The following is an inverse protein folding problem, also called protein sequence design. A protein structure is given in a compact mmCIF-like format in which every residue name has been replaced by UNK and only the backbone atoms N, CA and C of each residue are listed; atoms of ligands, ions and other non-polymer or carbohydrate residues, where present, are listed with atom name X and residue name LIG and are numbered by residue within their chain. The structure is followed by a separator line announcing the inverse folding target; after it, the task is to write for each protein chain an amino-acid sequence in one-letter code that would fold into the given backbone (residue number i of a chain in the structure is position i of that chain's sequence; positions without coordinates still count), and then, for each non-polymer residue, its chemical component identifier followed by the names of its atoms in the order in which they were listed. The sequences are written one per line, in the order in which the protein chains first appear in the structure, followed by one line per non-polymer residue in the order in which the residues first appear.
data_IF_437220774226
#
_entry.id   IF_437220774226
#
_cell.length_a   1.000
_cell.length_b   1.000
_cell.length_c   1.000
_cell.angle_alpha   90.00
_cell.angle_beta   90.00
_cell.angle_gamma   90.00
#
_symmetry.space_group_name_H-M   'P 1'
#
loop_
_entity.id
_entity.type
_entity.pdbx_description
1 polymer ?
#
# COMPACT_ATOMS: atom_id res chain seq x y z
N UNK A 1 -4.46 -17.44 -7.37
CA UNK A 1 -4.41 -16.22 -8.38
C UNK A 1 -4.81 -15.06 -7.11
N UNK A 2 -4.02 -13.68 -7.40
CA UNK A 2 -4.13 -12.39 -6.69
C UNK A 2 -5.39 -11.65 -7.11
N UNK A 3 -6.40 -11.54 -5.91
CA UNK A 3 -7.95 -10.21 -6.46
C UNK A 3 -7.01 -9.28 -6.42
N UNK A 4 -6.79 -8.60 -7.83
CA UNK A 4 -6.62 -7.05 -7.64
C UNK A 4 -7.82 -6.22 -7.31
N UNK A 5 -7.57 -5.06 -7.01
CA UNK A 5 -8.23 -3.55 -7.59
C UNK A 5 -8.88 -3.49 -8.11
N UNK A 6 -10.37 -3.24 -8.43
CA UNK A 6 -11.00 -3.03 -9.38
C UNK A 6 -10.91 -2.27 -10.01
N UNK A 7 -9.84 -0.82 -9.79
CA UNK A 7 -9.57 0.13 -10.73
C UNK A 7 -8.25 -0.16 -11.59
N UNK A 8 -7.55 -1.46 -11.10
CA UNK A 8 -6.21 -1.96 -11.68
C UNK A 8 -6.62 -3.35 -12.92
N UNK A 9 -6.41 -2.96 -14.13
CA UNK A 9 -6.71 -4.06 -14.49
C UNK A 9 -5.37 -4.15 -15.88
N UNK A 10 -5.04 -5.54 -16.31
CA UNK A 10 -4.40 -5.41 -17.61
C UNK A 10 -4.68 -5.04 -18.92
N UNK A 11 -3.67 -4.55 -19.09
CA UNK A 11 -3.83 -3.86 -20.95
C UNK A 11 -4.18 -4.73 -21.69
N UNK A 12 -5.02 -4.94 -22.67
CA UNK A 12 -5.19 -6.24 -24.04
C UNK A 12 -3.58 -5.72 -24.68
N UNK A 13 -3.60 -6.63 -25.69
CA UNK A 13 -2.50 -6.43 -26.85
C UNK A 13 -2.88 -4.77 -27.81
N UNK A 14 -4.03 -4.79 -28.15
CA UNK A 14 -4.41 -3.73 -28.91
C UNK A 14 -4.12 -2.24 -27.74
N UNK A 15 -4.50 -2.56 -26.87
CA UNK A 15 -4.21 -1.53 -25.71
C UNK A 15 -2.44 -0.97 -25.67
N UNK A 16 -1.54 -1.78 -25.91
CA UNK A 16 -0.23 -1.68 -25.77
C UNK A 16 0.35 -0.76 -26.50
N UNK A 17 1.00 0.43 -26.15
CA UNK A 17 2.03 0.90 -27.53
C UNK A 17 2.76 0.25 -27.95
N UNK A 18 2.88 0.19 -29.39
CA UNK A 18 3.30 -0.81 -30.68
C UNK A 18 5.43 -0.18 -29.85
N UNK A 19 5.91 -1.69 -29.52
CA UNK A 19 7.07 -0.99 -28.85
C UNK A 19 7.81 -3.18 -29.38
N UNK A 20 9.29 -2.73 -29.34
CA UNK A 20 9.73 -4.20 -29.81
C UNK A 20 9.91 -5.45 -29.01
N UNK A 21 9.33 -4.95 -27.66
CA UNK A 21 9.68 -5.96 -26.46
C UNK A 21 8.58 -6.04 -25.90
N UNK A 22 7.43 -6.00 -26.39
CA UNK A 22 6.01 -5.94 -26.18
C UNK A 22 5.80 -7.62 -25.70
N UNK A 23 6.12 -8.59 -26.36
CA UNK A 23 6.03 -9.99 -26.25
C UNK A 23 6.68 -10.30 -25.42
N UNK A 24 7.58 -9.69 -24.68
CA UNK A 24 8.64 -10.35 -23.87
C UNK A 24 8.05 -9.85 -22.88
N UNK A 25 7.69 -8.73 -22.55
CA UNK A 25 6.96 -8.23 -21.40
C UNK A 25 5.77 -9.06 -20.86
N UNK A 26 4.59 -9.32 -22.36
CA UNK A 26 3.88 -9.92 -22.26
C UNK A 26 3.94 -11.92 -21.82
N UNK A 27 5.01 -11.83 -22.29
CA UNK A 27 5.21 -13.44 -21.37
C UNK A 27 6.14 -13.63 -20.13
N UNK A 28 6.84 -12.42 -19.44
CA UNK A 28 7.71 -12.29 -18.32
C UNK A 28 6.10 -11.86 -17.26
N UNK A 29 5.35 -11.19 -17.81
CA UNK A 29 3.93 -11.05 -16.93
C UNK A 29 2.86 -12.49 -16.83
N UNK A 30 3.59 -13.81 -17.98
CA UNK A 30 2.31 -15.00 -17.79
C UNK A 30 2.80 -15.88 -16.81
N UNK A 31 4.43 -15.52 -16.92
CA UNK A 31 4.92 -16.19 -15.77
C UNK A 31 5.24 -15.53 -14.14
N UNK A 32 5.38 -14.29 -14.13
CA UNK A 32 4.87 -13.87 -12.81
C UNK A 32 4.00 -14.43 -12.10
N UNK A 33 5.02 -14.55 -11.10
CA UNK A 33 4.56 -15.17 -9.39
C UNK A 33 3.83 -14.21 -8.42
N UNK A 34 2.68 -13.61 -9.17
CA UNK A 34 1.38 -12.62 -8.74
C UNK A 34 0.65 -13.38 -7.73
N UNK A 35 0.57 -13.75 -6.28
CA UNK A 35 -0.19 -14.16 -5.84
C UNK A 35 -0.41 -14.16 -4.21
N UNK A 36 -1.42 -14.34 -3.33
CA UNK A 36 -1.20 -13.81 -1.88
C UNK A 36 0.03 -14.61 -1.19
N UNK A 37 1.11 -13.86 -0.65
CA UNK A 37 2.24 -13.92 0.21
C UNK A 37 2.59 -12.90 0.75
N UNK A 38 3.94 -13.12 0.97
CA UNK A 38 4.46 -12.28 1.76
C UNK A 38 6.03 -12.64 1.70
N UNK A 39 7.33 -11.33 1.29
CA UNK A 39 8.81 -11.68 1.37
C UNK A 39 9.31 -10.89 2.80
N UNK A 40 10.46 -11.92 3.01
CA UNK A 40 10.76 -11.26 4.36
C UNK A 40 12.73 -10.77 3.74
N UNK A 41 13.07 -9.53 3.99
CA UNK A 41 14.31 -9.09 4.00
C UNK A 41 15.05 -8.72 5.62
N UNK A 42 15.85 -9.18 5.91
CA UNK A 42 16.66 -8.44 7.25
C UNK A 42 16.90 -7.02 6.93
N UNK A 43 16.70 -6.13 7.50
CA UNK A 43 17.79 -4.58 7.34
C UNK A 43 18.86 -4.76 7.40
N UNK A 44 19.60 -4.42 6.19
CA UNK A 44 20.92 -4.35 5.16
C UNK A 44 21.49 -2.13 5.78
N UNK A 45 20.60 -1.62 6.14
CA UNK A 45 20.97 -0.52 6.12
C UNK A 45 20.61 0.04 7.63
N UNK A 46 22.57 0.26 8.42
CA UNK A 46 22.84 0.17 9.63
C UNK A 46 22.00 1.42 10.07
N UNK A 47 21.73 2.23 9.02
CA UNK A 47 21.27 3.88 9.78
C UNK A 47 19.49 4.25 10.11
N UNK A 48 18.80 2.95 9.60
CA UNK A 48 17.52 3.10 9.85
C UNK A 48 17.28 2.15 11.14
N UNK A 49 16.52 2.23 12.23
CA UNK A 49 16.01 1.54 13.32
C UNK A 49 14.77 0.56 13.02
N UNK A 50 15.14 0.05 11.99
CA UNK A 50 14.38 -1.26 11.78
C UNK A 50 15.23 -2.92 12.06
N UNK A 51 14.47 -3.46 11.92
CA UNK A 51 14.97 -5.33 12.09
C UNK A 51 14.77 -5.93 10.53
N UNK A 52 13.30 -5.64 10.08
CA UNK A 52 13.07 -6.37 8.59
C UNK A 52 12.10 -5.70 7.90
N UNK A 53 12.25 -5.92 7.11
CA UNK A 53 10.82 -5.51 5.44
C UNK A 53 10.61 -6.55 5.22
N UNK A 54 9.39 -6.89 4.88
CA UNK A 54 8.20 -6.87 4.23
C UNK A 54 7.43 -6.93 2.97
N UNK A 55 7.65 -7.40 1.95
CA UNK A 55 6.16 -7.12 1.19
C UNK A 55 5.14 -7.95 0.93
N UNK A 56 4.09 -7.90 0.55
CA UNK A 56 2.86 -8.39 0.82
C UNK A 56 1.91 -8.27 -0.07
N UNK A 57 1.28 -9.19 -0.73
CA UNK A 57 0.75 -9.34 -1.64
C UNK A 57 -0.38 -9.85 -0.83
N UNK A 58 -1.55 -9.12 -1.24
CA UNK A 58 -3.08 -9.71 -0.33
C UNK A 58 -4.23 -9.46 -1.00
N UNK A 59 -4.95 -10.04 -1.50
CA UNK A 59 -6.27 -10.02 -1.64
C UNK A 59 -7.21 -8.85 -1.51
N UNK A 60 -7.55 -8.21 -2.43
CA UNK A 60 -7.66 -6.64 -2.34
C UNK A 60 -9.11 -6.98 -1.20
N UNK A 61 -9.92 -7.79 -1.63
CA UNK A 61 -10.73 -7.91 -0.41
C UNK A 61 -10.61 -8.01 1.25
N UNK A 62 -9.34 -8.47 1.26
CA UNK A 62 -8.62 -8.58 2.65
C UNK A 62 -7.57 -7.39 2.80
N UNK A 63 -7.55 -6.66 1.93
CA UNK A 63 -6.53 -5.69 2.66
C UNK A 63 -6.40 -5.11 3.42
N UNK A 64 -7.50 -4.46 3.81
CA UNK A 64 -8.02 -3.67 4.97
C UNK A 64 -7.89 -4.16 6.04
N UNK A 65 -8.28 -5.75 6.57
CA UNK A 65 -8.49 -6.41 7.41
C UNK A 65 -7.02 -6.17 8.22
N UNK A 66 -6.30 -6.83 6.85
CA UNK A 66 -4.87 -7.06 7.21
C UNK A 66 -3.82 -6.09 7.38
N UNK A 67 -4.21 -4.59 6.91
CA UNK A 67 -4.01 -3.41 7.40
C UNK A 67 -4.14 -2.90 8.94
N UNK A 68 -5.67 -3.54 8.74
CA UNK A 68 -5.88 -3.04 10.29
C UNK A 68 -4.79 -3.83 11.64
N UNK A 69 -4.90 -5.09 11.15
CA UNK A 69 -4.15 -6.08 11.68
C UNK A 69 -2.76 -5.70 12.13
N UNK A 70 -2.19 -5.13 10.98
CA UNK A 70 -0.61 -4.81 10.70
C UNK A 70 -0.46 -3.40 11.66
N UNK A 71 -1.48 -2.57 12.00
CA UNK A 71 -1.94 -1.13 12.49
C UNK A 71 -2.00 -1.54 14.10
N UNK A 72 -1.97 -2.63 14.38
CA UNK A 72 -1.99 -2.90 15.78
C UNK A 72 -1.22 -3.52 16.35
N UNK A 73 0.13 -3.58 15.43
CA UNK A 73 1.37 -3.43 15.88
C UNK A 73 2.27 -2.32 16.27
N UNK A 74 1.53 -0.93 15.58
CA UNK A 74 2.24 0.13 15.69
C UNK A 74 1.82 0.47 17.54
N UNK A 75 2.79 1.76 17.80
CA UNK A 75 2.54 2.04 19.12
C UNK A 75 1.31 2.95 19.13
N UNK A 76 1.23 3.29 20.21
CA UNK A 76 -0.04 4.52 20.74
C UNK A 76 -0.26 5.54 19.82
N UNK A 77 1.10 6.08 19.67
CA UNK A 77 0.83 7.32 18.54
C UNK A 77 1.80 7.07 17.42
N UNK A 78 1.04 7.46 16.04
CA UNK A 78 1.81 7.53 14.70
C UNK A 78 1.52 8.20 14.09
N UNK A 79 2.56 8.70 12.84
CA UNK A 79 2.21 9.63 12.44
C UNK A 79 1.51 9.00 10.88
N UNK A 80 0.25 10.00 10.25
CA UNK A 80 -0.65 9.21 9.06
C UNK A 80 0.14 9.54 7.98
N UNK A 81 0.34 8.98 6.63
CA UNK A 81 0.70 8.90 5.74
C UNK A 81 0.29 8.85 4.79
N UNK A 82 -0.30 9.44 3.92
CA UNK A 82 -1.39 9.47 2.66
C UNK A 82 -0.97 10.60 1.61
N UNK A 83 -1.17 9.87 -0.21
CA UNK A 83 -1.29 11.29 -0.87
C UNK A 83 -2.16 10.46 -2.27
N UNK A 84 -2.22 11.20 -2.81
CA UNK A 84 -2.39 11.05 -4.29
C UNK A 84 -1.16 9.70 -5.07
N UNK A 85 -1.11 8.94 -5.88
CA UNK A 85 -0.41 7.89 -6.44
C UNK A 85 0.48 9.48 -7.20
N UNK A 86 2.10 8.60 -7.00
CA UNK A 86 3.31 9.62 -8.02
C UNK A 86 3.32 11.12 -7.65
N UNK A 87 2.70 11.52 -6.39
CA UNK A 87 3.16 12.61 -5.41
C UNK A 87 3.83 12.52 -3.87
N UNK A 88 4.84 13.26 -3.64
CA UNK A 88 5.59 13.04 -2.97
C UNK A 88 4.86 12.78 -1.17
N UNK A 89 5.59 11.79 -0.85
CA UNK A 89 4.85 10.78 0.39
C UNK A 89 5.06 12.16 1.61
N UNK A 90 3.52 12.92 1.79
CA UNK A 90 3.68 14.08 3.12
C UNK A 90 3.27 12.77 4.87
N UNK A 91 4.34 12.65 5.31
CA UNK A 91 4.23 12.39 6.40
C UNK A 91 3.49 13.39 8.11
N UNK A 92 2.46 13.23 8.42
CA UNK A 92 1.91 14.01 9.47
C UNK A 92 2.66 14.22 10.72
N UNK A 93 2.38 15.44 11.58
CA UNK A 93 3.00 15.22 13.28
C UNK A 93 2.11 13.74 13.87
N UNK A 94 2.94 13.42 14.66
CA UNK A 94 2.10 12.31 15.72
C UNK A 94 0.79 12.45 15.94
N UNK A 95 0.13 11.51 15.85
CA UNK A 95 -1.43 11.83 16.05
C UNK A 95 -1.37 10.16 16.93
N UNK A 96 -2.63 10.43 17.59
CA UNK A 96 -3.25 9.08 18.34
C UNK A 96 -3.53 7.86 17.10
N UNK A 97 -2.75 6.95 16.55
CA UNK A 97 -2.81 5.54 15.98
C UNK A 97 -4.93 4.91 15.81
N UNK A 98 -5.41 5.48 16.86
CA UNK A 98 -6.78 5.39 16.58
C UNK A 98 -7.39 6.28 16.21
N UNK A 99 -7.16 7.86 16.24
CA UNK A 99 -7.82 8.76 15.48
C UNK A 99 -7.58 8.76 14.06
N UNK A 100 -5.86 8.36 13.66
CA UNK A 100 -5.80 7.94 12.26
C UNK A 100 -6.75 7.04 11.57
N UNK A 101 -6.64 5.79 12.37
CA UNK A 101 -7.83 4.72 11.94
C UNK A 101 -8.98 5.44 11.64
N UNK A 102 -9.20 6.27 12.59
CA UNK A 102 -10.97 6.68 13.13
C UNK A 102 -10.79 7.28 11.60
N UNK A 103 -9.92 8.13 11.34
CA UNK A 103 -10.56 9.08 9.81
C UNK A 103 -10.18 7.81 8.76
N UNK A 104 -9.23 7.16 8.60
CA UNK A 104 -8.99 6.12 7.57
C UNK A 104 -10.21 4.97 6.98
N UNK A 105 -11.10 5.46 8.11
CA UNK A 105 -12.64 3.91 8.04
C UNK A 105 -13.20 4.79 7.36
N UNK A 106 -13.22 5.66 7.34
CA UNK A 106 -14.59 6.59 6.65
C UNK A 106 -14.43 6.31 4.91
N UNK A 107 -13.12 6.57 4.61
CA UNK A 107 -12.40 6.23 2.81
C UNK A 107 -12.21 4.70 2.85
N UNK A 108 -12.25 3.93 3.65
CA UNK A 108 -11.87 2.43 3.18
C UNK A 108 -12.21 2.20 2.20
N UNK A 109 -13.59 2.52 1.18
CA UNK A 109 -13.59 1.82 0.10
C UNK A 109 -12.74 2.74 -1.03
N UNK A 110 -12.40 4.12 -0.93
CA UNK A 110 -11.60 4.89 -1.26
C UNK A 110 -10.01 3.97 -1.53
N UNK A 111 -9.29 3.96 -0.13
CA UNK A 111 -8.21 3.63 -0.04
C UNK A 111 -7.91 2.28 -0.08
N UNK A 112 -8.08 1.33 -0.27
CA UNK A 112 -8.84 -0.08 -0.65
C UNK A 112 -8.54 -0.33 -2.49
N UNK A 113 -9.58 0.10 -3.15
CA UNK A 113 -9.68 0.45 -4.30
C UNK A 113 -9.45 0.95 -5.34
N UNK A 114 -8.96 2.92 -4.78
CA UNK A 114 -8.72 3.86 -5.76
C UNK A 114 -6.94 3.31 -5.77
N UNK A 115 -6.39 2.87 -7.47
CA UNK A 115 -5.35 2.73 -7.46
C UNK A 115 -4.53 4.42 -7.58
N UNK A 116 -5.41 5.51 -7.50
CA UNK A 116 -4.79 7.07 -7.84
C UNK A 116 -4.54 7.10 -6.11
N UNK A 117 -4.40 6.56 -5.15
CA UNK A 117 -4.51 6.77 -3.39
C UNK A 117 -3.26 5.96 -2.55
N UNK A 118 -2.56 6.22 -2.06
CA UNK A 118 -1.80 5.20 -1.43
C UNK A 118 -2.12 6.40 0.32
N UNK A 119 -1.49 5.05 0.69
CA UNK A 119 -1.85 5.21 2.59
C UNK A 119 -0.92 4.24 3.70
N UNK A 120 -1.18 4.69 4.66
CA UNK A 120 -0.02 4.36 5.71
C UNK A 120 0.22 4.52 7.44
N UNK A 121 1.16 4.50 7.88
CA UNK A 121 1.47 4.73 9.27
C UNK A 121 2.88 4.97 9.51
N UNK A 122 3.39 5.91 10.15
CA UNK A 122 4.79 6.07 10.49
C UNK A 122 4.79 5.87 11.63
N UNK A 123 5.79 5.56 12.17
CA UNK A 123 6.48 5.49 13.78
C UNK A 123 8.14 5.37 13.56
N UNK A 124 8.77 6.41 13.43
CA UNK A 124 10.15 7.26 13.37
C UNK A 124 10.62 7.74 14.52
N UNK A 125 11.35 6.92 15.72
CA UNK A 125 12.04 6.94 16.93
C UNK A 125 13.28 6.89 16.54
N UNK A 126 14.29 7.45 17.46
CA UNK A 126 16.10 6.74 17.85
C UNK A 126 16.09 5.52 17.84
N UNK A 127 15.31 4.69 18.33
CA UNK A 127 15.80 3.30 18.47
C UNK A 127 13.98 2.54 17.75
N UNK A 128 13.59 2.52 17.54
CA UNK A 128 12.65 1.96 16.40
C UNK A 128 12.08 2.71 15.48
N UNK A 129 11.77 1.84 14.28
CA UNK A 129 11.33 2.77 12.71
C UNK A 129 10.35 1.53 12.62
N UNK A 130 8.97 1.79 12.52
CA UNK A 130 7.70 0.87 11.95
C UNK A 130 6.90 1.46 10.81
N UNK A 131 6.94 0.79 9.84
CA UNK A 131 6.41 1.64 8.76
C UNK A 131 5.40 0.66 8.24
N UNK A 132 3.97 1.04 7.62
CA UNK A 132 3.27 0.44 7.17
C UNK A 132 2.77 1.44 5.84
N UNK A 133 2.79 1.06 4.63
CA UNK A 133 2.66 1.53 3.74
C UNK A 133 1.58 0.65 2.73
N UNK A 134 0.79 1.01 1.86
CA UNK A 134 -0.10 0.34 1.02
C UNK A 134 0.25 1.29 -0.05
N UNK A 135 0.87 0.55 -1.24
CA UNK A 135 1.05 1.38 -2.34
C UNK A 135 -0.04 1.46 -3.18
N UNK A 136 -0.17 2.65 -4.43
CA UNK A 136 -0.87 2.47 -5.34
C UNK A 136 -1.58 1.40 -6.36
N UNK A 137 -0.57 0.37 -6.30
CA UNK A 137 -1.11 -1.21 -6.78
C UNK A 137 -1.45 -2.18 -5.50
N UNK A 138 -1.38 -1.37 -4.30
CA UNK A 138 -2.36 -1.98 -3.35
C UNK A 138 -2.03 -3.54 -2.84
N UNK A 139 -0.61 -3.43 -3.02
CA UNK A 139 0.16 -4.30 -2.37
C UNK A 139 0.69 -3.85 -0.95
N UNK A 140 1.16 -4.16 0.47
CA UNK A 140 1.72 -3.71 1.62
C UNK A 140 3.44 -3.89 1.73
N UNK A 141 4.05 -2.55 2.12
CA UNK A 141 4.98 -2.74 2.32
C UNK A 141 5.41 -2.62 3.79
N UNK A 142 6.33 -2.79 4.59
CA UNK A 142 6.27 -3.13 6.19
C UNK A 142 7.61 -2.94 6.76
N UNK A 143 8.10 -2.36 7.30
CA UNK A 143 9.16 -1.97 8.13
C UNK A 143 9.18 -2.20 9.24
N UNK A 144 9.69 -3.45 10.29
CA UNK A 144 9.23 -3.41 11.72
C UNK A 144 10.77 -4.25 12.64
N UNK A 145 10.04 -4.16 13.75
CA UNK A 145 10.86 -4.68 14.86
C UNK A 145 11.21 -6.47 15.32
N UNK A 146 9.51 -6.71 15.03
CA UNK A 146 9.13 -7.43 16.12
C UNK A 146 8.44 -8.42 14.77
N UNK A 147 9.64 -9.12 14.02
CA UNK A 147 9.44 -10.60 12.94
C UNK A 147 8.96 -11.47 13.77
N UNK A 148 8.99 -12.15 14.79
CA UNK A 148 8.10 -13.29 15.30
C UNK A 148 6.19 -13.06 15.68
N UNK A 149 6.17 -11.87 16.15
CA UNK A 149 5.01 -11.11 15.82
C UNK A 149 4.37 -10.99 14.50
N UNK A 150 4.95 -10.39 14.26
CA UNK A 150 4.50 -10.40 12.09
C UNK A 150 4.31 -11.94 11.51
N UNK A 151 5.58 -12.51 11.71
CA UNK A 151 4.92 -13.89 11.12
C UNK A 151 3.85 -14.67 11.90
N UNK A 152 3.83 -14.84 12.46
CA UNK A 152 2.45 -15.30 13.01
C UNK A 152 1.31 -14.33 12.94
N UNK A 153 1.28 -13.46 12.61
CA UNK A 153 0.70 -12.85 12.29
C UNK A 153 -0.42 -12.80 10.76
N UNK A 154 0.74 -12.80 9.99
CA UNK A 154 0.98 -13.20 8.43
C UNK A 154 0.24 -15.00 7.79
N UNK A 155 0.78 -16.06 9.56
CA UNK A 155 0.06 -17.17 9.23
C UNK A 155 -1.40 -16.54 9.79
N UNK A 156 -2.01 -16.42 10.61
CA UNK A 156 -2.89 -16.02 11.09
C UNK A 156 -4.27 -15.44 9.40
N UNK A 157 -3.21 -15.13 8.75
CA UNK A 157 -3.80 -14.53 7.81
C UNK A 157 -3.88 -15.20 6.35
N UNK A 158 -3.18 -16.41 6.56
CA UNK A 158 -2.90 -17.22 5.47
C UNK A 158 -1.84 -16.85 4.42
N UNK A 159 -0.84 -16.34 4.64
CA UNK A 159 -0.14 -15.61 4.06
C UNK A 159 0.92 -16.59 3.96
N UNK A 160 1.29 -17.49 3.47
CA UNK A 160 2.61 -18.11 3.19
C UNK A 160 3.93 -16.90 2.81
N UNK A 161 4.73 -17.70 3.51
CA UNK A 161 6.46 -16.49 2.87
C UNK A 161 6.85 -17.66 1.91
N UNK A 162 7.59 -16.21 0.60
CA UNK A 162 7.88 -16.83 -0.20
C UNK A 162 9.70 -16.33 -0.26
N UNK A 163 10.52 -16.68 -1.11
CA UNK A 163 11.92 -16.34 -1.64
C UNK A 163 11.91 -14.99 -2.16
N UNK A 164 10.87 -15.28 -3.04
CA UNK A 164 10.47 -13.82 -4.11
C UNK A 164 8.92 -14.12 -4.66
N UNK A 165 8.59 -12.57 -5.01
CA UNK A 165 7.13 -12.57 -5.13
C UNK A 165 7.12 -11.23 -6.36
N UNK A 166 6.87 -11.88 -7.32
CA UNK A 166 6.26 -10.43 -8.29
C UNK A 166 5.21 -9.70 -7.98
N UNK A 167 5.43 -8.24 -8.45
CA UNK A 167 4.10 -6.93 -7.99
C UNK A 167 3.72 -6.14 -8.90
N UNK A 168 2.28 -6.18 -9.07
CA UNK A 168 1.92 -5.64 -10.06
C UNK A 168 2.12 -4.23 -10.85
N UNK A 169 2.88 -3.84 -9.99
CA UNK A 169 3.20 -2.32 -10.32
C UNK A 169 4.95 -2.27 -11.58
N UNK A 170 5.03 -3.66 -11.23
CA UNK A 170 6.65 -4.13 -12.34
C UNK A 170 6.08 -4.38 -13.69
N UNK A 171 4.78 -4.72 -13.58
CA UNK A 171 4.29 -4.79 -15.03
C UNK A 171 3.20 -3.65 -15.55
N UNK A 172 3.25 -3.50 -17.36
CA UNK A 172 2.38 -2.67 -17.53
C UNK A 172 1.37 -2.87 -17.13
N UNK A 173 -0.04 -1.43 -16.72
CA UNK A 173 -0.68 -1.49 -16.23
C UNK A 173 -2.36 -0.29 -16.53
N UNK A 174 -3.31 -0.33 -16.38
CA UNK A 174 -4.60 0.12 -16.88
C UNK A 174 -5.41 0.92 -15.14
N UNK A 175 -5.33 1.94 -14.86
CA UNK A 175 -5.91 2.38 -13.97
C UNK A 175 -6.73 3.15 -14.58
N UNK A 176 -8.03 2.56 -14.05
CA UNK A 176 -9.59 3.54 -14.02
C UNK A 176 -10.09 4.15 -12.82
N UNK A 177 -10.27 5.48 -13.31
CA UNK A 177 -10.64 6.10 -11.76
C UNK A 177 -12.11 5.39 -11.27
N UNK A 178 -12.30 5.48 -9.77
CA UNK A 178 -13.31 4.66 -9.38
C UNK A 178 -14.33 4.75 -9.24
N UNK A 179 -14.43 5.93 -9.02
CA UNK A 179 -16.09 6.87 -9.81
C UNK A 179 -16.47 6.07 -10.98
N UNK A 180 -15.99 5.82 -11.75
CA UNK A 180 -16.78 5.11 -13.16
C UNK A 180 -17.36 3.71 -13.45
N UNK A 181 -16.61 3.07 -12.21
CA UNK A 181 -16.92 1.64 -11.64
C UNK A 181 -17.94 1.68 -10.70
N UNK A 182 -17.53 2.74 -9.81
CA UNK A 182 -18.72 2.67 -8.10
C UNK A 182 -19.17 4.05 -8.19
N UNK A 183 -20.11 4.20 -9.15
CA UNK A 183 -20.75 5.79 -8.74
C UNK A 183 -20.86 6.20 -7.58
N UNK A 184 -20.84 7.39 -6.93
CA UNK A 184 -21.30 7.88 -5.95
C UNK A 184 -19.88 7.45 -5.00
N UNK A 185 -18.48 7.47 -5.35
CA UNK A 185 -17.19 7.62 -4.49
C UNK A 185 -17.02 8.76 -4.52
N UNK A 186 -15.84 9.01 -3.49
CA UNK A 186 -15.35 10.23 -2.97
C UNK A 186 -14.25 10.05 -4.29
N UNK A 187 -13.75 11.36 -5.10
CA UNK A 187 -12.65 11.76 -5.94
C UNK A 187 -11.20 11.61 -4.30
N UNK A 188 -10.33 11.02 -5.19
CA UNK A 188 -9.07 11.02 -4.77
C UNK A 188 -8.54 12.58 -3.86
N UNK A 189 -8.49 13.59 -4.81
CA UNK A 189 -7.64 14.81 -3.93
C UNK A 189 -9.03 15.36 -3.28
N UNK A 190 -10.56 14.70 -3.07
CA UNK A 190 -10.95 14.81 -1.72
C UNK A 190 -11.27 14.50 -0.69
N UNK A 191 -10.45 12.91 -0.79
CA UNK A 191 -10.24 12.10 0.66
C UNK A 191 -8.58 12.60 0.87
N UNK A 192 -7.81 13.29 0.17
CA UNK A 192 -6.75 13.70 0.66
C UNK A 192 -6.79 15.18 1.25
N UNK A 193 -8.02 15.97 0.40
CA UNK A 193 -8.52 17.29 1.33
C UNK A 193 -8.82 17.36 2.71
N UNK A 194 -9.74 15.97 2.98
CA UNK A 194 -10.19 15.95 4.51
C UNK A 194 -9.15 15.36 5.13
N UNK A 195 -7.86 14.66 4.31
CA UNK A 195 -7.03 14.16 5.67
C UNK A 195 -6.53 15.53 5.88
N UNK A 196 -5.97 16.24 4.86
CA UNK A 196 -5.33 17.81 5.16
C UNK A 196 -5.84 18.53 6.04
N UNK A 197 -7.27 18.42 6.50
CA UNK A 197 -7.93 18.83 7.24
C UNK A 197 -8.16 18.53 8.82
N UNK A 198 -7.99 17.46 8.44
CA UNK A 198 -8.48 16.29 9.97
C UNK A 198 -6.52 15.94 10.69
N UNK A 199 -5.43 16.56 10.10
CA UNK A 199 -4.44 16.09 10.31
C UNK A 199 -3.72 17.19 10.63
N UNK A 200 -4.06 18.51 10.08
CA UNK A 200 -3.59 19.95 9.93
C UNK A 200 -2.25 19.73 9.67
N UNK A 201 -2.36 19.40 7.73
CA UNK A 201 -1.37 19.61 6.90
C UNK A 201 -1.96 20.60 5.82
N UNK A 202 -0.66 21.72 5.82
CA UNK A 202 -0.95 22.63 4.94
C UNK A 202 -0.02 22.15 3.76
N UNK A 203 -0.64 21.60 2.84
CA UNK A 203 0.32 21.83 1.22
C UNK A 203 0.49 22.87 0.69
N UNK A 204 1.54 23.26 0.55
CA UNK A 204 2.41 24.55 -0.20
C UNK A 204 2.26 24.45 -1.47
N UNK A 205 1.37 25.02 -2.11
CA UNK A 205 1.08 25.08 -3.87
C UNK A 205 2.49 25.30 -4.36
N UNK A 206 3.67 24.13 -4.77
CA UNK A 206 4.49 24.24 -5.81
C UNK A 206 4.12 24.01 -6.89
N UNK A 207 3.38 25.71 -7.42
CA UNK A 207 2.76 25.61 -8.52
C UNK A 207 4.13 26.08 -9.27
#
# INVERSE_FOLDING_TARGET
MLELPITLRVPTPDEMPDRPDIDEILEKRREANIRPGYTLQPNHTPQLPYKFYAEINVDNSRLWHLFLALAAMFPASASAVYNEAAQDTLTTNLQPTSYILQHFSKYQTELTKDCALEFGLLSNTREQLTELAVSSCKYIKFWGNEQPAFTALMKVHNLPLFRHLDFVDEFPKIILPLRQLIPGTTPPAQVVDHFDRAFKVERENFY
#
